data_IF_919793101952
#
_entry.id   IF_919793101952
#
_cell.length_a   1.000
_cell.length_b   1.000
_cell.length_c   1.000
_cell.angle_alpha   90.00
_cell.angle_beta   90.00
_cell.angle_gamma   90.00
#
_symmetry.space_group_name_H-M   'P 1'
#
loop_
_entity.id
_entity.type
_entity.pdbx_description
1 polymer ?
#
# COMPACT_ATOMS: atom_id res chain seq x y z
N UNK A 1 26.79 -19.13 40.92
CA UNK A 1 28.25 -19.69 41.15
C UNK A 1 28.23 -20.75 39.90
N UNK A 2 27.40 -21.66 39.90
CA UNK A 2 27.70 -22.29 38.69
C UNK A 2 27.25 -22.21 37.03
N UNK A 3 26.88 -21.15 36.72
CA UNK A 3 27.01 -20.85 35.59
C UNK A 3 28.40 -19.99 34.75
N UNK A 4 28.95 -19.53 35.93
CA UNK A 4 30.26 -18.74 35.95
C UNK A 4 31.61 -19.82 35.37
N UNK A 5 31.54 -21.08 36.30
CA UNK A 5 32.39 -22.13 35.51
C UNK A 5 32.15 -23.10 34.37
N UNK A 6 31.11 -22.57 33.45
CA UNK A 6 30.73 -23.76 32.43
C UNK A 6 31.77 -22.59 31.32
N UNK A 7 31.62 -21.16 31.39
CA UNK A 7 31.83 -20.48 31.02
C UNK A 7 33.67 -20.45 29.97
N UNK A 8 34.16 -20.87 31.58
CA UNK A 8 35.34 -20.98 31.59
C UNK A 8 36.39 -22.04 31.29
N UNK A 9 35.42 -23.31 30.91
CA UNK A 9 36.11 -24.73 30.42
C UNK A 9 36.24 -24.84 29.03
N UNK A 10 35.56 -23.37 27.96
CA UNK A 10 35.57 -23.88 26.69
C UNK A 10 36.51 -22.62 26.27
N UNK A 11 37.13 -22.35 26.51
CA UNK A 11 38.21 -21.29 26.19
C UNK A 11 39.71 -21.58 26.54
N UNK A 12 40.34 -23.16 25.64
CA UNK A 12 41.57 -22.96 25.93
C UNK A 12 42.60 -22.42 25.13
N UNK A 13 43.41 -21.41 25.66
CA UNK A 13 45.01 -21.54 25.14
C UNK A 13 45.03 -20.33 23.90
N UNK A 14 45.33 -19.24 24.40
CA UNK A 14 46.41 -18.33 24.32
C UNK A 14 46.95 -18.33 22.76
N UNK A 15 47.36 -16.91 22.48
CA UNK A 15 48.63 -16.78 21.23
C UNK A 15 48.89 -15.56 21.15
N UNK A 16 50.03 -14.95 21.46
CA UNK A 16 50.09 -13.79 22.17
C UNK A 16 50.21 -12.37 21.60
N UNK A 17 50.51 -11.45 22.73
CA UNK A 17 50.47 -9.74 21.98
C UNK A 17 51.39 -9.63 21.75
N UNK A 18 51.28 -8.75 20.00
CA UNK A 18 52.30 -8.17 19.29
C UNK A 18 51.61 -6.98 18.96
N UNK A 19 52.54 -5.68 19.67
CA UNK A 19 53.16 -4.33 19.52
C UNK A 19 51.89 -3.03 18.62
N UNK A 20 51.68 -2.66 19.44
CA UNK A 20 51.02 -1.07 18.87
C UNK A 20 51.62 -0.42 17.23
N UNK A 21 50.18 -0.78 16.97
CA UNK A 21 50.57 0.79 15.57
C UNK A 21 49.29 0.96 15.53
N UNK A 22 48.89 2.43 15.16
CA UNK A 22 47.71 3.72 14.88
C UNK A 22 47.07 3.23 13.51
N UNK A 23 46.06 2.22 13.32
CA UNK A 23 45.42 2.00 12.34
C UNK A 23 43.64 3.08 12.81
N UNK A 24 43.76 3.98 12.30
CA UNK A 24 42.41 4.63 12.01
C UNK A 24 41.66 4.15 11.49
N UNK A 25 40.97 3.94 12.81
CA UNK A 25 39.54 3.32 12.66
C UNK A 25 38.48 4.19 11.92
N UNK A 26 38.40 4.19 10.69
CA UNK A 26 37.16 4.77 10.08
C UNK A 26 36.00 4.41 10.50
N UNK A 27 35.18 4.87 11.96
CA UNK A 27 34.30 5.02 12.91
C UNK A 27 32.92 5.30 11.48
N UNK A 28 32.38 3.89 10.95
CA UNK A 28 30.95 4.34 10.33
C UNK A 28 30.29 4.95 11.89
N UNK A 29 30.13 6.47 11.88
CA UNK A 29 29.16 7.01 12.86
C UNK A 29 27.69 6.76 11.47
N UNK A 30 27.36 5.92 12.20
CA UNK A 30 25.49 5.92 11.93
C UNK A 30 25.19 7.31 12.23
N UNK A 31 25.25 8.26 11.84
CA UNK A 31 24.31 9.42 12.02
C UNK A 31 22.87 8.66 11.77
N UNK A 32 22.33 8.63 13.25
CA UNK A 32 20.64 8.87 13.39
C UNK A 32 20.61 10.24 12.44
N UNK A 33 19.92 10.51 11.02
CA UNK A 33 19.89 12.11 11.30
C UNK A 33 18.33 11.68 11.87
N UNK A 34 18.37 12.58 12.98
CA UNK A 34 17.17 13.22 13.71
C UNK A 34 16.80 14.62 13.13
N UNK A 35 17.37 14.90 11.88
CA UNK A 35 16.18 15.52 11.25
C UNK A 35 14.62 15.62 10.66
N UNK A 36 13.78 15.61 11.53
CA UNK A 36 12.37 15.61 10.51
C UNK A 36 12.40 16.58 9.70
N UNK A 37 12.88 16.09 8.26
CA UNK A 37 12.52 16.65 6.96
C UNK A 37 11.06 16.38 6.85
N UNK A 38 10.05 17.06 7.35
CA UNK A 38 8.50 16.73 6.86
C UNK A 38 8.89 16.94 5.62
N UNK A 39 8.60 15.48 4.79
CA UNK A 39 8.40 15.11 3.67
C UNK A 39 7.04 15.48 3.00
N UNK A 40 6.36 16.24 3.41
CA UNK A 40 5.14 16.17 3.06
C UNK A 40 4.79 17.61 2.25
N UNK A 41 4.13 17.67 1.02
CA UNK A 41 3.90 18.23 -0.05
C UNK A 41 2.24 18.94 0.03
N UNK A 42 1.66 19.96 0.13
CA UNK A 42 0.40 19.94 0.15
C UNK A 42 0.29 20.24 -1.44
N UNK A 43 -0.97 19.65 -2.35
CA UNK A 43 -1.38 19.93 -3.41
C UNK A 43 -2.65 20.76 -3.65
N UNK A 44 -3.44 21.73 -4.52
CA UNK A 44 -4.20 22.31 -4.65
C UNK A 44 -5.36 21.44 -6.10
N UNK A 45 -4.39 20.97 -6.64
CA UNK A 45 -4.73 20.18 -7.94
C UNK A 45 -4.90 18.72 -7.61
N UNK A 46 -5.48 17.91 -7.60
CA UNK A 46 -5.32 16.20 -7.50
C UNK A 46 -4.26 15.92 -8.98
N UNK A 47 -4.50 16.48 -9.98
CA UNK A 47 -3.47 16.29 -11.03
C UNK A 47 -2.47 16.27 -11.35
N UNK A 48 -1.91 18.11 -10.38
CA UNK A 48 -0.27 17.87 -9.69
C UNK A 48 0.36 16.97 -9.13
N UNK A 49 -0.58 16.09 -7.98
CA UNK A 49 -0.17 15.62 -6.82
C UNK A 49 0.15 14.23 -7.98
N UNK A 50 -0.70 13.45 -8.65
CA UNK A 50 -0.12 12.37 -9.52
C UNK A 50 0.33 12.25 -10.92
N UNK A 51 1.00 13.72 -11.30
CA UNK A 51 1.51 14.11 -12.28
C UNK A 51 3.14 12.72 -12.43
N UNK A 52 3.86 12.68 -11.71
CA UNK A 52 4.90 11.96 -11.68
C UNK A 52 4.47 10.27 -12.04
N UNK A 53 3.37 9.69 -11.88
CA UNK A 53 2.75 8.31 -12.31
C UNK A 53 3.48 8.22 -13.32
N UNK A 54 4.39 7.24 -14.30
CA UNK A 54 4.22 6.95 -15.26
C UNK A 54 3.83 5.72 -15.90
N UNK A 55 3.66 5.45 -16.86
CA UNK A 55 3.19 3.78 -18.07
C UNK A 55 3.76 2.91 -16.95
N UNK A 56 3.37 1.91 -16.39
CA UNK A 56 3.79 0.48 -16.27
C UNK A 56 4.27 0.92 -15.00
N UNK A 57 3.64 1.80 -13.78
CA UNK A 57 3.99 2.02 -12.60
C UNK A 57 3.02 0.59 -12.14
N UNK A 58 3.27 0.56 -10.72
CA UNK A 58 2.84 -0.25 -9.61
C UNK A 58 2.04 0.63 -8.75
N UNK A 59 0.75 0.85 -8.31
CA UNK A 59 -0.29 1.60 -8.16
C UNK A 59 -1.16 1.25 -7.15
N UNK A 60 -0.92 1.44 -5.49
CA UNK A 60 -1.69 0.62 -5.12
C UNK A 60 -3.09 1.73 -4.70
N UNK A 61 -4.31 1.62 -4.89
CA UNK A 61 -5.68 1.88 -4.47
C UNK A 61 -6.30 1.35 -2.92
N UNK A 62 -6.33 2.47 -2.14
CA UNK A 62 -7.38 1.83 -0.90
C UNK A 62 -8.89 2.17 -1.48
N UNK A 63 -8.95 1.27 -0.09
CA UNK A 63 -10.96 1.06 -0.10
C UNK A 63 -10.98 -0.15 0.00
N UNK A 64 -12.34 -0.39 0.16
CA UNK A 64 -12.92 -1.06 0.43
C UNK A 64 -14.60 -1.52 -0.22
N UNK A 65 -14.28 -2.34 -1.28
CA UNK A 65 -15.78 -1.82 -2.28
C UNK A 65 -15.86 -0.43 -2.96
N UNK A 66 -16.70 0.51 -2.39
CA UNK A 66 -16.32 1.78 -2.48
C UNK A 66 -16.21 2.55 -0.94
N UNK A 67 -16.44 2.22 -0.06
CA UNK A 67 -15.88 2.46 0.91
C UNK A 67 -14.32 2.93 0.73
N UNK A 68 -14.27 4.62 1.35
CA UNK A 68 -12.82 4.63 1.66
C UNK A 68 -12.27 4.50 0.47
N UNK A 69 -12.63 4.81 -0.88
CA UNK A 69 -11.56 5.19 -2.02
C UNK A 69 -11.36 6.26 -2.40
N UNK A 70 -10.34 6.54 -3.05
CA UNK A 70 -9.92 8.11 -3.36
C UNK A 70 -9.71 8.31 -4.68
N UNK A 71 -11.18 8.62 -4.53
CA UNK A 71 -12.07 9.13 -5.71
C UNK A 71 -11.81 10.12 -6.67
N UNK A 72 -11.32 10.72 -6.39
CA UNK A 72 -10.54 12.26 -6.81
C UNK A 72 -8.92 12.09 -7.44
N UNK A 73 -8.02 11.20 -6.43
CA UNK A 73 -6.84 10.89 -7.27
C UNK A 73 -7.02 9.65 -8.66
N UNK A 74 -7.78 8.63 -8.38
CA UNK A 74 -8.51 8.49 -9.23
C UNK A 74 -9.06 8.92 -10.49
N UNK A 75 -9.75 9.76 -10.70
CA UNK A 75 -10.34 11.11 -11.28
C UNK A 75 -9.48 11.47 -12.16
N UNK A 76 -8.18 12.22 -10.97
CA UNK A 76 -6.90 12.57 -11.91
C UNK A 76 -6.31 11.85 -12.63
N UNK A 77 -5.80 10.47 -11.98
CA UNK A 77 -5.18 9.59 -12.75
C UNK A 77 -5.77 8.92 -14.02
N UNK A 78 -7.40 9.22 -14.19
CA UNK A 78 -7.78 9.05 -15.74
C UNK A 78 -6.95 10.24 -16.01
N UNK A 79 -7.35 11.42 -16.34
CA UNK A 79 -6.95 12.89 -16.96
C UNK A 79 -5.68 12.83 -17.51
N UNK A 80 -4.65 12.14 -16.86
CA UNK A 80 -3.07 11.55 -16.74
C UNK A 80 -2.85 10.92 -18.51
N UNK A 81 -4.06 9.95 -18.45
CA UNK A 81 -4.21 9.29 -19.60
C UNK A 81 -3.08 8.10 -19.44
N UNK A 82 -2.31 7.91 -18.84
CA UNK A 82 -1.11 7.11 -17.84
C UNK A 82 -1.23 5.85 -18.39
N UNK A 83 -1.04 4.55 -19.02
CA UNK A 83 -1.12 3.41 -19.60
C UNK A 83 -0.24 2.12 -18.71
N UNK A 84 -0.73 0.87 -19.02
CA UNK A 84 0.39 -0.15 -18.49
C UNK A 84 0.16 -0.32 -16.74
N UNK A 85 -0.56 0.70 -16.15
CA UNK A 85 -0.85 0.32 -15.06
C UNK A 85 -0.37 -1.14 -14.22
N UNK A 86 0.38 -1.16 -13.59
CA UNK A 86 -0.17 -2.47 -12.27
C UNK A 86 -0.90 -2.27 -11.10
N UNK A 87 -2.08 -2.33 -11.00
CA UNK A 87 -3.03 -1.88 -9.80
C UNK A 87 -2.97 -2.84 -8.53
N UNK A 88 -3.15 -2.52 -7.18
CA UNK A 88 -3.23 -3.46 -6.22
C UNK A 88 -4.42 -2.87 -5.16
N UNK A 89 -5.90 -3.47 -5.54
CA UNK A 89 -7.09 -3.11 -4.69
C UNK A 89 -7.28 -4.22 -3.45
N UNK A 90 -8.24 -3.65 -2.93
CA UNK A 90 -9.00 -5.24 -2.52
C UNK A 90 -10.15 -5.32 -3.36
N UNK A 91 -10.38 -4.43 -3.94
CA UNK A 91 -11.81 -4.68 -5.32
C UNK A 91 -11.37 -3.54 -6.38
N UNK A 92 -12.46 -3.84 -7.48
CA UNK A 92 -12.21 -3.81 -8.94
C UNK A 92 -13.18 -2.62 -8.77
N UNK A 93 -13.87 -1.95 -7.71
CA UNK A 93 -15.00 -1.00 -7.97
C UNK A 93 -16.27 -1.56 -8.39
N UNK A 94 -17.11 -0.82 -9.28
CA UNK A 94 -18.21 -1.06 -10.45
C UNK A 94 -17.66 -0.22 -10.96
N UNK A 95 -18.54 -0.16 -12.49
CA UNK A 95 -18.01 0.28 -14.11
C UNK A 95 -17.81 1.29 -14.46
N UNK A 96 -18.82 2.27 -13.50
CA UNK A 96 -18.45 3.98 -13.92
C UNK A 96 -18.01 4.41 -12.27
N UNK A 97 -17.47 3.63 -11.42
CA UNK A 97 -16.90 4.48 -10.47
C UNK A 97 -15.83 3.86 -9.69
N UNK A 98 -14.75 4.64 -9.16
CA UNK A 98 -13.55 3.99 -8.87
C UNK A 98 -12.87 3.17 -10.06
N UNK A 99 -12.24 2.28 -9.15
CA UNK A 99 -11.27 1.52 -10.35
C UNK A 99 -11.63 1.02 -12.11
N UNK A 100 -13.16 0.88 -11.86
CA UNK A 100 -13.60 0.72 -13.08
C UNK A 100 -13.56 1.84 -14.06
N UNK A 101 -13.55 3.04 -13.76
CA UNK A 101 -13.02 4.42 -14.60
C UNK A 101 -11.66 4.22 -15.78
N UNK A 102 -10.52 3.33 -15.11
CA UNK A 102 -9.68 2.82 -15.32
C UNK A 102 -9.29 1.84 -15.98
N UNK A 103 -10.15 0.98 -16.00
CA UNK A 103 -10.59 -0.27 -16.69
C UNK A 103 -11.40 0.41 -18.32
N UNK A 104 -12.21 1.45 -18.09
CA UNK A 104 -12.94 1.92 -19.29
C UNK A 104 -12.21 2.80 -20.03
N UNK A 105 -11.65 3.10 -19.51
CA UNK A 105 -10.21 4.23 -20.55
C UNK A 105 -9.03 3.11 -21.34
N UNK A 106 -8.86 1.90 -20.60
CA UNK A 106 -7.65 0.68 -20.75
C UNK A 106 -6.20 1.36 -20.00
N UNK A 107 -6.39 1.93 -18.90
CA UNK A 107 -5.08 2.45 -18.30
C UNK A 107 -4.61 1.48 -17.67
N UNK A 108 -5.32 0.14 -17.16
CA UNK A 108 -4.43 -0.57 -16.54
C UNK A 108 -4.52 -2.12 -17.53
N UNK A 109 -3.12 -2.18 -16.58
CA UNK A 109 -2.42 -3.90 -17.86
C UNK A 109 -2.59 -4.95 -16.51
N UNK A 110 -2.51 -4.93 -15.34
CA UNK A 110 -2.95 -5.99 -14.60
C UNK A 110 -3.74 -5.72 -13.25
N UNK A 111 -4.64 -6.38 -12.58
CA UNK A 111 -4.92 -5.93 -10.86
C UNK A 111 -4.51 -7.24 -10.62
N UNK A 112 -4.23 -7.22 -9.13
CA UNK A 112 -3.99 -7.80 -8.06
C UNK A 112 -4.59 -7.66 -7.30
N UNK A 113 -6.23 -8.40 -6.53
CA UNK A 113 -7.22 -8.03 -5.53
C UNK A 113 -7.77 -9.17 -5.02
N UNK A 114 -8.16 -8.89 -3.74
CA UNK A 114 -8.90 -9.95 -3.28
C UNK A 114 -10.37 -10.41 -3.92
N UNK A 115 -11.11 -10.21 -4.26
CA UNK A 115 -12.30 -10.20 -4.84
C UNK A 115 -12.69 -8.76 -5.94
N UNK A 116 -13.14 -9.41 -7.11
CA UNK A 116 -13.49 -8.93 -8.22
C UNK A 116 -14.60 -8.22 -7.71
N UNK A 117 -15.62 -8.63 -7.44
CA UNK A 117 -17.55 -7.89 -7.36
C UNK A 117 -17.80 -7.87 -8.47
N UNK A 118 -18.87 -6.94 -8.47
CA UNK A 118 -19.80 -6.47 -9.89
C UNK A 118 -19.01 -5.85 -10.92
N UNK A 119 -18.25 -6.31 -10.85
CA UNK A 119 -17.50 -5.38 -12.25
C UNK A 119 -17.12 -6.54 -13.76
N UNK A 120 -18.29 -6.46 -14.58
CA UNK A 120 -18.79 -7.33 -16.10
C UNK A 120 -17.54 -6.72 -16.84
N UNK A 121 -16.68 -5.50 -16.40
CA UNK A 121 -16.19 -4.96 -17.84
C UNK A 121 -14.51 -5.52 -17.17
N UNK A 122 -13.82 -5.79 -15.85
CA UNK A 122 -13.06 -6.27 -15.49
C UNK A 122 -13.22 -7.73 -15.99
N UNK A 123 -14.24 -8.59 -15.88
CA UNK A 123 -14.73 -10.34 -16.11
C UNK A 123 -14.31 -10.21 -17.37
N UNK A 124 -15.05 -9.09 -18.70
CA UNK A 124 -14.95 -9.50 -20.35
C UNK A 124 -13.20 -9.07 -20.66
N UNK A 125 -12.63 -8.09 -19.97
CA UNK A 125 -11.31 -7.76 -20.14
C UNK A 125 -10.65 -8.80 -19.92
N UNK A 126 -10.31 -9.44 -18.55
CA UNK A 126 -9.92 -10.38 -18.30
C UNK A 126 -9.68 -11.91 -19.00
N UNK A 127 -10.67 -12.11 -19.63
CA UNK A 127 -11.38 -13.48 -20.39
C UNK A 127 -11.13 -13.17 -21.79
N UNK A 128 -11.35 -11.98 -22.29
CA UNK A 128 -10.39 -11.28 -23.68
C UNK A 128 -9.32 -11.35 -23.53
N UNK A 129 -8.27 -11.34 -22.71
CA UNK A 129 -6.92 -11.42 -23.01
C UNK A 129 -6.42 -9.63 -22.81
N UNK A 130 -7.02 -9.07 -22.76
CA UNK A 130 -6.68 -7.57 -22.30
C UNK A 130 -6.48 -7.42 -21.51
N UNK A 131 -6.38 -7.83 -20.06
CA UNK A 131 -6.15 -8.03 -18.78
C UNK A 131 -5.93 -8.81 -17.81
N UNK A 132 -4.52 -8.73 -17.32
CA UNK A 132 -3.86 -10.11 -16.27
C UNK A 132 -4.91 -9.59 -14.87
N UNK A 133 -4.93 -10.83 -14.41
CA UNK A 133 -5.87 -10.75 -12.57
C UNK A 133 -5.18 -12.00 -12.18
N UNK A 134 -4.60 -11.41 -10.69
CA UNK A 134 -3.79 -12.32 -10.01
C UNK A 134 -4.60 -12.09 -8.91
N UNK A 135 -5.61 -13.13 -8.34
CA UNK A 135 -6.64 -13.49 -6.98
C UNK A 135 -5.92 -13.76 -5.90
N UNK A 136 -5.95 -12.89 -4.51
CA UNK A 136 -5.34 -12.95 -3.38
C UNK A 136 -6.14 -13.05 -2.79
N UNK A 137 -5.93 -13.62 -1.54
CA UNK A 137 -6.46 -13.75 -0.37
C UNK A 137 -6.96 -12.51 0.22
N UNK A 138 -7.72 -12.22 0.99
CA UNK A 138 -7.93 -10.66 1.43
C UNK A 138 -7.19 -10.70 2.70
N UNK A 139 -7.07 -11.19 3.32
CA UNK A 139 -6.13 -11.39 4.86
C UNK A 139 -4.34 -11.42 4.31
N UNK A 140 -3.61 -12.24 3.30
CA UNK A 140 -2.57 -11.88 2.90
C UNK A 140 -2.31 -10.85 2.03
N UNK A 141 -3.54 -10.40 1.03
CA UNK A 141 -3.37 -9.15 0.15
C UNK A 141 -2.99 -7.78 1.27
N UNK A 142 -3.60 -7.84 2.47
CA UNK A 142 -3.28 -7.12 3.28
C UNK A 142 -1.82 -7.28 3.81
N UNK A 143 -1.67 -8.45 4.76
CA UNK A 143 -0.20 -8.77 5.22
C UNK A 143 0.73 -8.51 3.92
N UNK A 144 0.81 -8.91 2.50
CA UNK A 144 1.54 -8.67 1.35
C UNK A 144 1.71 -7.26 1.57
N UNK A 145 1.23 -6.37 1.80
CA UNK A 145 1.41 -4.78 1.62
C UNK A 145 2.00 -4.35 3.21
N UNK A 146 1.33 -4.69 4.39
CA UNK A 146 2.17 -4.52 4.96
C UNK A 146 3.40 -5.02 5.89
N UNK A 147 3.96 -6.09 4.88
CA UNK A 147 5.06 -7.06 5.15
C UNK A 147 6.17 -5.62 4.19
N UNK A 148 5.28 -5.46 3.01
CA UNK A 148 6.48 -4.51 2.15
C UNK A 148 6.89 -3.13 2.38
N UNK A 149 5.91 -2.07 3.57
CA UNK A 149 6.05 -1.36 4.22
C UNK A 149 6.94 -1.42 5.72
N UNK A 150 6.74 -2.69 6.12
CA UNK A 150 7.65 -3.27 7.21
C UNK A 150 8.94 -3.36 7.11
N UNK A 151 9.45 -3.14 5.71
CA UNK A 151 11.04 -4.10 5.27
C UNK A 151 10.89 -5.96 5.79
N UNK A 152 9.85 -6.69 5.58
CA UNK A 152 9.42 -7.87 5.60
C UNK A 152 9.91 -8.38 3.75
N UNK A 153 10.54 -8.95 3.84
CA UNK A 153 10.43 -9.43 2.19
C UNK A 153 9.02 -10.67 2.02
N UNK A 154 9.80 -11.40 3.44
CA UNK A 154 8.42 -12.92 2.74
C UNK A 154 7.65 -13.37 4.48
N UNK A 155 6.69 -13.86 4.67
CA UNK A 155 6.12 -14.39 5.75
C UNK A 155 5.26 -15.45 5.23
N UNK A 156 4.83 -15.91 6.39
CA UNK A 156 4.50 -17.33 6.18
C UNK A 156 2.74 -17.46 6.67
N UNK A 157 1.87 -17.87 5.95
CA UNK A 157 0.50 -18.04 5.98
C UNK A 157 -0.20 -18.91 6.38
N UNK A 158 -1.43 -19.92 6.92
CA UNK A 158 -2.25 -20.90 6.68
C UNK A 158 -2.53 -20.78 5.75
N UNK A 159 -3.38 -19.33 5.06
CA UNK A 159 -4.44 -19.03 4.31
C UNK A 159 -3.73 -20.14 2.76
N UNK A 160 -5.49 -20.13 2.39
CA UNK A 160 -4.36 -20.72 1.05
C UNK A 160 -3.73 -22.61 0.76
N UNK A 161 -3.15 -23.17 1.78
CA UNK A 161 -3.23 -24.18 2.36
C UNK A 161 -3.96 -25.18 1.44
N UNK A 162 -3.94 -26.23 0.84
CA UNK A 162 -4.38 -27.31 0.47
C UNK A 162 -5.53 -27.00 -0.61
N UNK A 163 -5.09 -25.28 -1.37
CA UNK A 163 -5.49 -24.50 -2.84
C UNK A 163 -5.17 -24.30 -3.43
N UNK A 164 -6.20 -23.86 -5.10
CA UNK A 164 -5.22 -23.10 -6.25
C UNK A 164 -4.24 -22.54 -5.61
N UNK A 165 -4.79 -21.63 -4.48
CA UNK A 165 -3.35 -20.21 -4.12
C UNK A 165 -2.36 -20.97 -3.61
N UNK A 166 -1.98 -22.54 -3.05
CA UNK A 166 -1.04 -23.03 -2.66
C UNK A 166 -0.99 -23.81 -4.20
N UNK A 167 -1.04 -24.57 -4.92
CA UNK A 167 -1.16 -25.17 -5.79
C UNK A 167 -0.33 -24.43 -7.08
N UNK A 168 -0.73 -23.03 -7.32
CA UNK A 168 -0.82 -22.72 -8.54
C UNK A 168 -1.60 -23.21 -10.13
N UNK A 169 -0.98 -23.12 -10.90
CA UNK A 169 -2.00 -23.29 -12.07
C UNK A 169 -3.49 -22.54 -11.93
N UNK A 170 -3.81 -21.47 -11.67
CA UNK A 170 -4.66 -20.56 -12.00
C UNK A 170 -4.48 -19.50 -12.74
N UNK A 171 -5.25 -19.08 -14.04
CA UNK A 171 -4.35 -18.02 -15.21
C UNK A 171 -4.63 -17.16 -14.77
N UNK A 172 -3.41 -16.46 -14.78
CA UNK A 172 -3.12 -14.73 -14.44
C UNK A 172 -3.66 -13.92 -15.97
N UNK A 173 -3.54 -14.88 -17.21
CA UNK A 173 -3.76 -13.82 -18.43
C UNK A 173 -4.43 -14.75 -18.69
N UNK A 174 -5.45 -14.49 -19.83
CA UNK A 174 -5.78 -15.34 -21.12
C UNK A 174 -4.96 -14.89 -22.33
N UNK A 175 -4.96 -15.68 -23.91
CA UNK A 175 -4.72 -14.92 -25.36
C UNK A 175 -6.59 -14.76 -25.89
N UNK A 176 -6.34 -14.01 -26.47
CA UNK A 176 -7.20 -13.23 -27.58
C UNK A 176 -8.50 -14.37 -27.92
N UNK A 177 -7.32 -15.63 -27.79
CA UNK A 177 -8.01 -16.86 -28.49
C UNK A 177 -8.11 -18.08 -27.25
N UNK A 178 -8.81 -17.50 -26.19
CA UNK A 178 -9.31 -17.70 -25.10
C UNK A 178 -8.37 -19.40 -24.27
N UNK A 179 -7.10 -19.09 -24.84
CA UNK A 179 -5.95 -20.05 -24.06
C UNK A 179 -5.60 -19.72 -22.87
N UNK A 180 -5.29 -20.38 -21.86
CA UNK A 180 -4.98 -19.52 -20.74
C UNK A 180 -2.72 -19.55 -20.61
N UNK A 181 -2.69 -18.25 -20.32
CA UNK A 181 -1.50 -17.98 -20.01
C UNK A 181 -1.09 -17.16 -19.07
N UNK A 182 0.44 -17.48 -19.10
CA UNK A 182 0.65 -17.45 -17.75
C UNK A 182 0.11 -17.68 -16.61
N UNK A 183 0.37 -18.82 -15.90
CA UNK A 183 -0.38 -19.82 -14.56
C UNK A 183 0.51 -19.26 -13.42
N UNK A 184 -0.53 -19.26 -12.63
CA UNK A 184 -0.17 -18.27 -11.16
C UNK A 184 1.08 -19.76 -10.67
N UNK A 185 2.28 -19.64 -9.75
CA UNK A 185 3.06 -20.51 -9.01
C UNK A 185 2.61 -20.34 -8.13
N UNK A 186 3.34 -22.63 -8.12
CA UNK A 186 2.97 -22.84 -6.53
C UNK A 186 3.67 -21.94 -5.43
N UNK A 187 3.12 -22.08 -4.41
CA UNK A 187 3.82 -21.46 -3.07
C UNK A 187 5.06 -22.33 -1.88
N UNK A 188 5.78 -22.22 -1.72
CA UNK A 188 6.31 -23.16 -1.05
C UNK A 188 5.50 -22.98 0.82
N UNK A 189 5.85 -24.52 0.72
CA UNK A 189 5.08 -24.73 2.06
C UNK A 189 5.99 -25.42 3.32
N UNK A 190 5.93 -24.90 4.49
CA UNK A 190 6.74 -25.27 5.40
C UNK A 190 5.74 -25.67 6.41
N UNK A 191 5.90 -26.86 7.14
CA UNK A 191 5.68 -27.09 8.60
C UNK A 191 6.03 -25.97 9.86
N UNK A 192 4.72 -25.67 10.65
CA UNK A 192 5.80 -25.05 11.96
C UNK A 192 4.22 -26.00 12.90
N UNK A 193 4.58 -26.58 13.63
CA UNK A 193 3.89 -27.19 15.04
C UNK A 193 2.94 -27.85 14.84
N UNK A 194 3.15 -28.95 13.36
CA UNK A 194 2.48 -29.65 12.86
C UNK A 194 1.38 -29.05 12.50
N UNK A 195 1.49 -28.15 11.72
CA UNK A 195 0.45 -27.40 10.97
C UNK A 195 1.22 -26.32 9.63
N UNK A 196 0.64 -26.42 8.32
CA UNK A 196 1.54 -26.18 7.18
C UNK A 196 1.12 -25.17 6.80
N UNK A 197 2.19 -24.00 6.62
CA UNK A 197 1.93 -22.85 6.15
C UNK A 197 2.48 -22.34 4.57
N UNK A 198 1.72 -21.63 4.11
CA UNK A 198 2.58 -20.81 2.19
C UNK A 198 3.67 -19.91 2.76
N UNK A 199 4.76 -19.43 2.11
CA UNK A 199 5.30 -18.59 1.77
C UNK A 199 4.41 -17.55 1.03
N UNK A 200 4.52 -16.37 1.60
CA UNK A 200 4.02 -15.26 0.76
C UNK A 200 5.51 -13.98 0.76
N UNK A 201 4.98 -13.25 -0.28
CA UNK A 201 6.28 -12.41 -0.71
C UNK A 201 5.31 -11.12 -0.18
N UNK A 202 5.99 -9.67 -0.05
CA UNK A 202 5.67 -8.73 0.30
C UNK A 202 5.22 -7.90 -1.12
N UNK A 203 4.49 -6.99 -1.46
CA UNK A 203 3.88 -6.11 -2.20
C UNK A 203 4.71 -4.90 -2.09
N UNK A 204 5.41 -4.48 -2.53
CA UNK A 204 5.54 -2.75 -2.56
C UNK A 204 5.17 -2.48 -3.97
N UNK A 205 4.23 -0.96 -4.14
CA UNK A 205 3.86 -0.34 -4.97
C UNK A 205 5.69 0.93 -5.34
N UNK A 206 4.99 1.57 -6.96
CA UNK A 206 5.41 2.92 -6.89
C UNK A 206 4.93 4.21 -6.18
N UNK A 207 3.73 4.08 -6.38
CA UNK A 207 2.48 4.61 -5.98
C UNK A 207 1.91 4.56 -4.88
N UNK A 208 1.37 4.48 -3.79
CA UNK A 208 -0.39 4.31 -3.46
C UNK A 208 -1.03 6.19 -3.17
N UNK A 209 -2.24 5.36 -3.60
CA UNK A 209 -3.19 6.76 -3.19
C UNK A 209 -4.48 5.83 -2.33
N UNK A 210 -4.49 6.95 -1.37
CA UNK A 210 -5.29 6.67 -0.14
C UNK A 210 -6.47 7.66 0.28
N UNK A 211 -7.68 7.39 0.83
CA UNK A 211 -8.66 8.17 1.31
C UNK A 211 -8.41 8.27 2.73
N UNK A 212 -8.19 9.83 3.21
CA UNK A 212 -8.09 9.83 4.82
C UNK A 212 -9.36 10.70 5.04
N UNK A 213 -10.00 11.34 6.63
CA UNK A 213 -10.67 11.47 6.84
C UNK A 213 -9.59 13.31 6.55
N UNK A 214 -8.95 13.42 7.59
CA UNK A 214 -8.48 14.55 8.00
C UNK A 214 -7.11 14.40 7.94
N UNK A 215 -6.61 15.48 7.91
CA UNK A 215 -4.72 15.58 7.89
C UNK A 215 -4.28 16.96 8.47
N UNK A 216 -3.49 16.45 9.30
CA UNK A 216 -2.53 17.97 9.66
C UNK A 216 -1.52 18.24 9.24
N UNK A 217 -1.17 19.60 9.58
CA UNK A 217 0.02 20.47 8.51
C UNK A 217 1.13 19.35 8.83
N UNK A 218 1.86 18.80 9.80
CA UNK A 218 2.86 17.47 9.33
C UNK A 218 2.77 16.56 8.98
N UNK A 219 1.42 16.16 8.07
CA UNK A 219 0.86 15.06 7.01
C UNK A 219 0.77 13.41 8.18
N UNK A 220 0.16 13.92 8.85
CA UNK A 220 -0.40 12.95 10.37
C UNK A 220 -1.98 13.01 9.52
N UNK A 221 -2.34 11.59 8.99
CA UNK A 221 -3.76 10.90 8.85
C UNK A 221 -4.73 10.43 9.78
N UNK A 222 -5.85 10.80 9.90
CA UNK A 222 -6.96 9.88 10.44
C UNK A 222 -7.94 9.70 9.56
N UNK A 223 -8.36 8.03 10.19
CA UNK A 223 -9.66 7.65 8.72
C UNK A 223 -10.68 7.52 9.89
N UNK A 224 -11.85 7.75 9.27
CA UNK A 224 -13.13 7.71 9.69
C UNK A 224 -13.79 6.18 9.86
N UNK A 225 -14.50 5.70 10.65
CA UNK A 225 -15.46 4.49 10.49
C UNK A 225 -14.37 3.13 9.90
N UNK A 226 -14.78 2.17 9.30
CA UNK A 226 -14.67 1.05 8.35
C UNK A 226 -13.94 1.85 6.98
N UNK A 227 -14.04 3.62 6.36
CA UNK A 227 -12.82 3.63 5.17
C UNK A 227 -11.67 3.57 5.97
N UNK A 228 -11.36 3.09 7.07
CA UNK A 228 -9.65 2.68 7.52
C UNK A 228 -8.96 1.81 6.23
N UNK A 229 -9.83 0.80 6.35
CA UNK A 229 -9.58 -0.51 5.42
C UNK A 229 -8.42 -0.55 5.09
N UNK A 230 -7.91 -1.16 3.89
CA UNK A 230 -6.83 -0.67 2.76
C UNK A 230 -5.77 -0.02 2.66
N UNK A 231 -6.25 1.38 3.40
CA UNK A 231 -5.93 2.58 3.35
C UNK A 231 -4.56 2.50 4.35
N UNK A 232 -4.82 2.33 5.51
CA UNK A 232 -3.64 2.05 6.20
C UNK A 232 -2.13 1.33 6.09
N UNK A 233 -2.14 0.10 5.52
CA UNK A 233 -1.62 -0.73 5.11
C UNK A 233 -1.04 0.17 3.51
N UNK A 234 -1.32 0.59 3.00
CA UNK A 234 -0.79 0.81 1.84
C UNK A 234 -0.62 1.95 1.49
N UNK A 235 -0.77 3.00 2.77
CA UNK A 235 0.03 4.24 2.78
C UNK A 235 1.68 4.24 3.31
N UNK A 236 1.46 2.88 3.66
CA UNK A 236 3.48 2.31 4.04
C UNK A 236 4.59 1.92 2.81
N UNK A 237 3.75 0.99 2.27
CA UNK A 237 3.95 0.34 1.55
C UNK A 237 4.53 0.73 0.00
N UNK A 238 4.65 2.14 -0.34
CA UNK A 238 5.28 2.79 -1.29
C UNK A 238 5.91 3.28 -1.16
N UNK A 239 7.00 3.53 -3.27
CA UNK A 239 7.80 4.84 -2.48
C UNK A 239 7.20 6.37 -2.73
N UNK A 240 6.22 6.42 -2.86
CA UNK A 240 5.41 7.70 -3.04
C UNK A 240 3.71 7.37 -2.78
N UNK A 241 3.69 8.24 -1.74
CA UNK A 241 2.07 8.06 -1.06
C UNK A 241 1.61 9.38 -1.22
N UNK A 242 0.26 9.36 -1.63
CA UNK A 242 -0.93 10.48 -2.31
C UNK A 242 -2.03 9.96 -1.46
N UNK A 243 -2.35 10.97 -0.48
CA UNK A 243 -3.49 10.82 0.40
C UNK A 243 -4.46 12.05 0.03
N UNK A 244 -5.56 11.94 -0.40
CA UNK A 244 -6.56 12.77 -0.49
C UNK A 244 -7.95 12.83 0.88
N UNK A 245 -7.64 14.27 1.44
CA UNK A 245 -8.48 14.07 3.01
C UNK A 245 -9.86 15.10 2.77
N UNK A 246 -10.83 15.28 3.52
CA UNK A 246 -11.63 15.79 3.33
C UNK A 246 -11.64 17.05 3.94
N UNK A 247 -10.46 17.22 5.15
CA UNK A 247 -10.69 18.27 5.96
C UNK A 247 -9.10 18.32 6.13
N UNK A 248 -8.50 19.46 6.28
CA UNK A 248 -6.83 19.86 6.43
C UNK A 248 -7.24 20.50 7.94
N UNK A 249 -6.75 19.79 8.84
CA UNK A 249 -6.71 20.91 10.50
C UNK A 249 -5.30 21.03 10.82
N UNK A 250 -4.56 22.34 11.89
CA UNK A 250 -4.07 22.44 12.27
C UNK A 250 -3.31 21.38 13.34
N UNK A 251 -2.35 21.36 13.63
CA UNK A 251 -1.44 20.39 13.96
C UNK A 251 -2.21 19.66 15.61
N UNK A 252 -3.10 19.04 15.31
CA UNK A 252 -3.93 18.57 16.65
C UNK A 252 -3.32 17.51 18.12
N UNK A 253 -3.60 17.16 18.86
CA UNK A 253 -3.42 16.34 19.95
C UNK A 253 -2.89 14.83 19.29
N UNK A 254 -2.10 13.73 19.94
CA UNK A 254 -1.23 12.31 19.71
C UNK A 254 -2.64 11.35 18.49
N UNK A 255 -3.69 11.70 18.40
CA UNK A 255 -4.39 10.43 17.64
C UNK A 255 -4.40 10.06 16.01
N UNK A 256 -3.69 11.19 15.50
CA UNK A 256 -3.14 11.10 13.96
C UNK A 256 -1.92 9.64 14.12
N UNK A 257 -2.38 9.12 12.71
CA UNK A 257 -1.91 7.80 12.47
C UNK A 257 -0.13 8.24 11.69
N UNK A 258 0.96 8.65 12.83
CA UNK A 258 2.29 8.87 12.40
C UNK A 258 2.26 8.09 11.14
N UNK A 259 2.80 8.62 9.42
CA UNK A 259 3.21 8.12 8.54
C UNK A 259 4.27 8.39 8.74
N UNK A 260 5.11 8.44 9.24
CA UNK A 260 7.06 8.91 9.68
C UNK A 260 6.92 7.49 8.33
N UNK A 261 8.32 7.94 7.69
CA UNK A 261 9.21 7.65 6.66
C UNK A 261 8.35 7.45 5.21
N UNK A 262 7.20 7.87 5.38
CA UNK A 262 7.00 8.24 3.97
C UNK A 262 6.66 9.84 3.06
N UNK A 263 7.02 9.80 1.84
CA UNK A 263 6.30 10.71 1.19
C UNK A 263 4.56 11.33 0.73
N UNK A 264 4.42 12.37 1.78
CA UNK A 264 3.16 12.35 1.51
C UNK A 264 2.59 13.34 0.52
N UNK A 265 2.06 13.31 -0.39
CA UNK A 265 1.13 14.30 -1.24
C UNK A 265 -0.10 14.46 -0.33
N UNK A 266 -0.66 15.22 0.19
CA UNK A 266 -1.96 15.74 0.73
C UNK A 266 -2.28 16.97 -0.28
N UNK A 267 -4.00 16.42 -0.37
CA UNK A 267 -5.01 16.90 -1.42
C UNK A 267 -6.43 17.40 -0.46
N UNK A 268 -6.95 18.15 -0.56
CA UNK A 268 -8.55 18.90 -0.01
C UNK A 268 -8.94 18.98 -0.95
N UNK A 269 -10.44 18.84 -1.56
CA UNK A 269 -11.40 19.77 -2.31
C UNK A 269 -11.49 21.20 -1.94
N UNK A 270 -11.15 21.92 -0.26
CA UNK A 270 -11.67 23.11 0.17
C UNK A 270 -10.65 23.27 1.22
N UNK A 271 -9.85 24.42 0.48
CA UNK A 271 -8.67 24.96 1.47
C UNK A 271 -9.12 25.88 2.70
N UNK A 272 -10.56 25.36 3.80
CA UNK A 272 -10.76 25.84 4.25
C UNK A 272 -9.97 25.70 5.86
N UNK A 273 -9.43 26.25 6.33
CA UNK A 273 -9.07 26.34 7.62
C UNK A 273 -9.89 26.70 8.71
N UNK A 274 -10.14 25.85 9.46
CA UNK A 274 -11.32 26.39 9.98
C UNK A 274 -10.39 26.53 11.52
N UNK A 275 -10.47 27.09 11.97
CA UNK A 275 -10.06 27.36 13.78
C UNK A 275 -10.68 26.20 14.94
N UNK A 276 -9.56 25.68 15.54
CA UNK A 276 -10.00 24.46 16.13
C UNK A 276 -11.04 24.68 17.23
N UNK A 277 -11.76 25.54 16.93
CA UNK A 277 -12.92 26.30 18.35
C UNK A 277 -14.36 26.03 17.94
N UNK A 278 -14.84 26.02 16.53
CA UNK A 278 -16.23 26.05 16.04
C UNK A 278 -16.71 25.16 16.43
N UNK A 279 -17.54 25.14 17.70
CA UNK A 279 -18.82 23.84 18.03
C UNK A 279 -19.69 24.11 16.94
N UNK A 280 -19.80 22.59 16.39
CA UNK A 280 -20.80 22.44 14.81
C UNK A 280 -22.34 22.31 15.70
N UNK A 281 -22.89 23.63 14.69
CA UNK A 281 -24.33 23.46 14.82
C UNK A 281 -25.25 22.75 13.97
N UNK A 282 -25.93 21.78 14.22
CA UNK A 282 -26.08 21.11 12.60
C UNK A 282 -27.16 21.33 12.12
N UNK A 283 -27.03 21.32 10.68
CA UNK A 283 -28.00 21.93 9.74
C UNK A 283 -27.71 23.06 8.81
N UNK A 284 -27.42 22.75 7.64
CA UNK A 284 -27.80 23.20 6.20
C UNK A 284 -26.99 22.44 5.31
N UNK A 285 -27.64 21.83 4.21
CA UNK A 285 -27.59 21.12 3.13
C UNK A 285 -27.85 21.89 2.01
N UNK A 286 -26.48 22.23 1.24
CA UNK A 286 -26.45 22.74 0.30
C UNK A 286 -26.94 22.27 -0.85
N UNK A 287 -28.13 23.08 -1.49
CA UNK A 287 -29.17 22.97 -2.41
C UNK A 287 -28.00 23.39 -3.78
N UNK A 288 -27.80 21.88 -4.60
CA UNK A 288 -26.79 22.60 -5.73
C UNK A 288 -27.69 21.48 -6.61
N UNK A 289 -28.51 21.66 -7.31
CA UNK A 289 -29.13 20.97 -8.55
C UNK A 289 -30.04 22.58 -9.18
N UNK A 290 -29.57 23.55 -9.96
CA UNK A 290 -30.34 24.12 -10.72
C UNK A 290 -29.67 24.87 -11.40
N UNK A 291 -28.82 24.69 -12.70
CA UNK A 291 -28.49 24.89 -13.92
C UNK A 291 -28.11 24.02 -14.89
#
# INVERSE_FOLDING_TARGET
MAALRLLASALGRGVPAGHAGPELFQGCARRFSTSPCSRVKFYTDPVEAVIDVKDGATVMLGGFGLCGIPENLIGALLKTRVKDLKVVSSNVGVDDFGLGLLLTTKQVKRIICSYLGENALCEKQFLSGQLELEMTPQGTLAERIRAGGAGVPAFYTPTGYGTMVQEGGTPIHYSSDGHRLNLSRPREVREFKGQHYLLERAIKGDFAFVKGWKADRSGNVVFRGSARNFNVPMCKAADVTVVEVEEIVDVGPSTFVGADDVYIKVWSPGGWVIPSNSQWTPGLRPQLLKG
#
